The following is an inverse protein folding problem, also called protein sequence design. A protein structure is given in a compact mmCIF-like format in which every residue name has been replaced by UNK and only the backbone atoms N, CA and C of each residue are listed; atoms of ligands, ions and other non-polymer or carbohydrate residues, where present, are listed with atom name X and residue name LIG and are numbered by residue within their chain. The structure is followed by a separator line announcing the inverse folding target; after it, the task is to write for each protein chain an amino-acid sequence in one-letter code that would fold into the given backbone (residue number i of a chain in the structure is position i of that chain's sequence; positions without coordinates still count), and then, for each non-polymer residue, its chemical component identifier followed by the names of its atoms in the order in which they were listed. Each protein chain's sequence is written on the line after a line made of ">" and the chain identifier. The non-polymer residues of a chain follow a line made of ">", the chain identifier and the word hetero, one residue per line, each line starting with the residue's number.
data_IF_263309028183
#
_entry.id   IF_263309028183
#
_cell.length_a   1.000
_cell.length_b   1.000
_cell.length_c   1.000
_cell.angle_alpha   90.00
_cell.angle_beta   90.00
_cell.angle_gamma   90.00
#
_symmetry.space_group_name_H-M   'P 1'
#
loop_
_entity.id
_entity.type
_entity.pdbx_description
1 polymer ?
#
# COMPACT_ATOMS: atom_id res chain seq x y z
N UNK A 1 2.40 7.46 14.81
CA UNK A 1 3.74 6.73 14.67
C UNK A 1 4.26 7.85 13.47
N UNK A 2 5.57 8.15 13.74
CA UNK A 2 6.52 8.76 12.27
C UNK A 2 7.17 7.94 11.56
N UNK A 3 7.26 8.46 10.19
CA UNK A 3 8.09 7.52 9.20
C UNK A 3 9.02 8.51 8.79
N UNK A 4 9.73 7.89 8.62
CA UNK A 4 10.99 9.14 8.08
C UNK A 4 11.18 8.81 6.48
N UNK A 5 11.05 9.98 5.44
CA UNK A 5 11.22 10.28 4.46
C UNK A 5 12.55 9.27 4.10
N UNK A 6 12.82 8.95 3.26
CA UNK A 6 13.95 7.98 3.14
C UNK A 6 15.44 8.93 2.24
N UNK A 7 14.29 10.06 1.49
CA UNK A 7 14.79 11.31 0.41
C UNK A 7 15.19 12.10 1.36
N UNK A 8 14.38 13.23 1.64
CA UNK A 8 14.41 14.30 2.75
C UNK A 8 15.19 14.21 4.26
N UNK A 9 14.66 12.92 4.61
CA UNK A 9 14.94 12.63 6.23
C UNK A 9 13.91 13.39 7.09
N UNK A 10 12.91 14.13 6.32
CA UNK A 10 11.69 14.43 7.11
C UNK A 10 10.85 13.63 7.93
N UNK A 11 10.39 13.49 9.11
CA UNK A 11 9.49 12.62 9.45
C UNK A 11 7.72 13.34 9.62
N UNK A 12 7.26 12.75 8.75
CA UNK A 12 6.10 12.28 8.84
C UNK A 12 5.24 11.77 9.87
N UNK A 13 3.96 12.03 9.64
CA UNK A 13 3.14 11.39 10.71
C UNK A 13 2.10 10.49 9.50
N UNK A 14 2.24 9.37 10.02
CA UNK A 14 1.61 8.35 9.56
C UNK A 14 -0.19 8.36 9.61
N UNK A 15 -0.97 8.68 8.40
CA UNK A 15 -1.86 9.27 8.60
C UNK A 15 -2.73 8.29 7.60
N UNK A 16 -4.26 8.41 7.52
CA UNK A 16 -4.71 7.72 6.59
C UNK A 16 -4.56 8.30 4.96
N UNK A 17 -4.26 9.56 4.65
CA UNK A 17 -4.03 10.35 3.57
C UNK A 17 -2.54 9.96 2.96
N UNK A 18 -1.48 9.45 3.76
CA UNK A 18 -0.08 9.01 3.16
C UNK A 18 -0.54 7.39 3.04
N UNK A 19 -1.49 7.40 2.89
CA UNK A 19 -1.60 5.42 2.78
C UNK A 19 -1.82 5.56 1.27
N UNK A 20 -3.02 6.09 0.94
CA UNK A 20 -3.31 6.56 -0.36
C UNK A 20 -2.23 7.40 -1.03
N UNK A 21 -1.44 8.17 -0.94
CA UNK A 21 -0.23 9.01 -0.94
C UNK A 21 0.63 8.12 -1.74
N UNK A 22 0.90 8.20 -2.32
CA UNK A 22 2.76 7.24 -2.59
C UNK A 22 3.72 8.39 -2.58
N UNK A 23 3.00 9.63 -2.08
CA UNK A 23 4.09 10.76 -1.76
C UNK A 23 4.28 11.40 -0.95
N UNK A 24 6.04 11.75 -0.74
CA UNK A 24 6.01 12.77 0.45
C UNK A 24 5.67 13.95 0.66
N UNK A 25 4.76 14.37 1.63
CA UNK A 25 4.55 15.70 1.54
C UNK A 25 5.40 16.63 1.82
N UNK A 26 6.89 16.57 1.80
CA UNK A 26 7.96 17.84 2.37
C UNK A 26 8.03 17.79 0.87
N UNK A 27 8.75 16.88 0.27
CA UNK A 27 9.76 16.75 -0.71
C UNK A 27 8.68 15.95 -2.07
N UNK A 28 7.51 15.85 -1.72
CA UNK A 28 6.89 15.26 -3.27
C UNK A 28 6.98 13.88 -3.99
N UNK A 29 8.45 13.68 -3.34
CA UNK A 29 8.86 12.27 -4.03
C UNK A 29 8.34 11.07 -3.78
N UNK A 30 8.30 9.84 -5.01
CA UNK A 30 7.34 8.45 -4.43
C UNK A 30 8.16 7.96 -3.35
N UNK A 31 7.43 7.56 -2.29
CA UNK A 31 8.30 6.66 -1.11
C UNK A 31 8.10 4.96 -2.06
N UNK A 32 7.48 4.47 -3.09
CA UNK A 32 8.00 2.88 -3.43
C UNK A 32 9.41 3.36 -4.08
N UNK A 33 9.82 4.27 -4.71
CA UNK A 33 10.93 4.07 -5.59
C UNK A 33 12.82 3.66 -4.43
N UNK A 34 11.98 3.61 -3.22
CA UNK A 34 12.91 3.52 -1.85
C UNK A 34 12.69 2.90 -1.30
N UNK A 35 11.46 1.78 -0.97
CA UNK A 35 11.42 0.47 -0.56
C UNK A 35 12.59 -0.79 -0.93
N UNK A 36 12.45 -1.23 -0.02
CA UNK A 36 13.79 -2.61 -0.38
C UNK A 36 13.45 -3.26 -1.95
N UNK A 37 14.21 -4.36 -2.24
CA UNK A 37 13.45 -4.99 -3.43
C UNK A 37 12.36 -6.37 -3.11
N UNK A 38 12.64 -6.84 -1.93
CA UNK A 38 11.48 -7.92 -1.40
C UNK A 38 10.35 -6.91 -0.96
N UNK A 39 10.65 -5.82 -0.87
CA UNK A 39 9.16 -5.36 -0.59
C UNK A 39 8.54 -4.93 -2.00
N UNK A 40 9.27 -4.36 -2.46
CA UNK A 40 8.93 -3.89 -4.14
C UNK A 40 7.91 -5.05 -4.40
N UNK A 41 8.49 -6.20 -4.47
CA UNK A 41 7.91 -7.85 -5.31
C UNK A 41 6.90 -7.74 -4.20
N UNK A 42 6.71 -7.86 -3.32
CA UNK A 42 5.76 -8.28 -2.21
C UNK A 42 4.78 -7.36 -2.62
N UNK A 43 4.65 -6.16 -2.22
CA UNK A 43 3.94 -5.05 -3.27
C UNK A 43 3.17 -4.85 -4.52
N UNK A 44 4.03 -5.72 -5.59
CA UNK A 44 3.52 -5.89 -6.57
C UNK A 44 2.75 -7.18 -7.03
N UNK A 45 3.52 -8.79 -5.81
CA UNK A 45 2.79 -10.25 -6.09
C UNK A 45 1.15 -9.53 -5.30
N UNK A 46 1.56 -8.88 -4.10
CA UNK A 46 -0.67 -8.58 -3.87
C UNK A 46 -1.60 -7.99 -4.81
N UNK A 47 -0.57 -6.81 -5.08
CA UNK A 47 -1.57 -6.29 -6.21
C UNK A 47 -2.22 -7.24 -7.31
N UNK A 48 -1.21 -7.82 -7.60
CA UNK A 48 -1.88 -8.95 -9.18
C UNK A 48 -2.31 -9.81 -8.70
N UNK A 49 -2.45 -10.04 -7.39
CA UNK A 49 -3.47 -11.06 -6.58
C UNK A 49 -4.79 -10.42 -6.34
N UNK A 50 -4.82 -9.40 -6.03
CA UNK A 50 -6.04 -8.50 -5.52
C UNK A 50 -6.65 -9.04 -7.36
N UNK A 51 -5.92 -7.87 -8.28
CA UNK A 51 -6.39 -8.19 -9.58
C UNK A 51 -6.92 -8.98 -9.92
N UNK A 52 -6.55 -10.20 -10.35
CA UNK A 52 -6.90 -11.44 -10.42
C UNK A 52 -8.39 -11.88 -9.45
N UNK A 53 -8.50 -11.72 -8.38
CA UNK A 53 -9.50 -12.19 -7.56
C UNK A 53 -10.34 -11.13 -7.71
N UNK A 54 -10.27 -9.91 -7.84
CA UNK A 54 -11.16 -8.99 -8.51
C UNK A 54 -12.15 -9.42 -9.83
N UNK A 55 -11.15 -9.59 -10.56
CA UNK A 55 -11.89 -10.13 -12.32
C UNK A 55 -12.51 -11.49 -11.52
N UNK A 56 -12.57 -12.64 -10.96
CA UNK A 56 -12.74 -13.47 -11.01
C UNK A 56 -14.06 -13.58 -10.16
N UNK A 57 -14.12 -12.47 -9.10
CA UNK A 57 -15.14 -11.76 -8.68
C UNK A 57 -16.53 -11.93 -8.99
N UNK A 58 -16.24 -10.61 -10.19
CA UNK A 58 -16.89 -10.26 -10.94
C UNK A 58 -17.79 -11.06 -12.05
N UNK A 59 -17.29 -12.33 -12.24
CA UNK A 59 -18.22 -12.93 -13.24
C UNK A 59 -18.73 -14.01 -12.36
N UNK A 60 -19.19 -13.99 -11.02
CA UNK A 60 -19.60 -14.78 -10.21
C UNK A 60 -20.60 -14.39 -8.62
N UNK A 61 -21.61 -14.32 -9.23
CA UNK A 61 -22.56 -14.12 -7.92
C UNK A 61 -22.76 -12.88 -7.39
N UNK A 62 -23.73 -11.97 -6.50
CA UNK A 62 -24.27 -10.64 -6.11
C UNK A 62 -23.76 -11.01 -4.50
N UNK A 63 -23.34 -12.31 -4.19
CA UNK A 63 -22.88 -12.96 -3.11
C UNK A 63 -21.27 -12.77 -2.44
N UNK A 64 -20.77 -12.64 -3.37
CA UNK A 64 -19.39 -12.43 -3.60
C UNK A 64 -19.01 -10.61 -3.48
N UNK A 65 -20.00 -10.00 -3.96
CA UNK A 65 -19.38 -8.27 -3.23
C UNK A 65 -19.14 -8.27 -2.09
N UNK A 66 -19.59 -8.87 -0.46
CA UNK A 66 -18.99 -8.96 0.32
C UNK A 66 -17.38 -9.43 0.23
N UNK A 67 -17.04 -9.65 -0.34
CA UNK A 67 -15.16 -9.56 -0.25
C UNK A 67 -14.40 -8.67 -0.87
N UNK A 68 -15.19 -7.53 -1.48
CA UNK A 68 -14.56 -6.32 -1.88
C UNK A 68 -13.93 -5.50 -0.66
N UNK A 69 -14.86 -5.17 0.06
CA UNK A 69 -14.29 -4.51 1.84
C UNK A 69 -12.82 -5.46 2.05
N UNK A 70 -13.07 -6.63 2.05
CA UNK A 70 -12.21 -7.05 2.67
C UNK A 70 -10.77 -7.03 1.31
N UNK A 71 -10.88 -7.04 0.26
CA UNK A 71 -9.36 -6.98 -0.44
C UNK A 71 -9.35 -5.48 -0.01
N UNK A 72 -10.13 -4.51 -0.60
CA UNK A 72 -9.67 -3.19 0.06
C UNK A 72 -8.62 -3.10 1.74
N UNK A 73 -9.74 -4.11 2.69
CA UNK A 73 -8.80 -3.61 3.98
C UNK A 73 -7.11 -4.90 4.01
N UNK A 74 -7.30 -5.50 2.96
CA UNK A 74 -6.04 -6.82 2.58
C UNK A 74 -5.01 -5.76 2.33
N UNK A 75 -5.15 -4.68 1.17
CA UNK A 75 -4.33 -4.29 0.77
C UNK A 75 -3.86 -2.72 1.48
N UNK A 76 -4.79 -2.48 2.30
CA UNK A 76 -4.47 -1.20 3.63
C UNK A 76 -3.63 -1.82 4.50
N UNK A 77 -3.65 -2.95 4.74
CA UNK A 77 -2.89 -4.00 5.74
C UNK A 77 -1.08 -3.44 4.76
N UNK A 78 -1.64 -4.46 4.06
CA UNK A 78 0.12 -4.61 2.57
C UNK A 78 0.69 -3.16 2.51
N UNK A 79 -0.14 -1.96 2.46
CA UNK A 79 1.02 -0.89 2.46
C UNK A 79 0.52 -0.06 3.34
N UNK A 80 0.47 -0.44 4.92
CA UNK A 80 1.07 0.19 6.28
C UNK A 80 2.32 -0.98 6.34
N UNK A 81 2.20 -2.14 6.39
CA UNK A 81 3.41 -2.89 6.80
C UNK A 81 4.67 -2.45 5.37
N UNK A 82 4.54 -2.03 4.47
CA UNK A 82 5.41 -1.23 3.49
C UNK A 82 5.94 -0.36 3.89
N UNK A 83 5.47 0.74 4.33
CA UNK A 83 5.28 1.89 4.91
C UNK A 83 6.00 1.84 6.68
N UNK A 84 5.92 0.50 6.91
CA UNK A 84 6.41 0.57 8.52
C UNK A 84 7.70 0.06 8.10
N UNK A 85 8.16 -0.65 7.28
CA UNK A 85 9.55 -1.02 6.64
C UNK A 85 10.77 0.37 6.88
N UNK A 86 9.96 1.63 6.38
CA UNK A 86 10.81 2.80 6.21
C UNK A 86 10.63 3.48 7.71
N UNK A 87 10.32 2.45 8.91
CA UNK A 87 10.16 2.95 9.95
C UNK A 87 11.96 3.26 10.45
N UNK A 88 12.36 3.95 10.67
CA UNK A 88 13.42 4.71 11.69
C UNK A 88 13.16 3.72 12.89
#
# INVERSE_FOLDING_TARGET
>A
MKIGCPICKQKQELNFKLLFKERCNSCNEKYYLHYSKPIKLFRFLMQTFIFIIGIYISTTNYQKLLLIPLFFISFMIIEILCLLSLKE
#
